data_IF_296891447660
#
_entry.id   IF_296891447660
#
_cell.length_a   1.000
_cell.length_b   1.000
_cell.length_c   1.000
_cell.angle_alpha   90.00
_cell.angle_beta   90.00
_cell.angle_gamma   90.00
#
_symmetry.space_group_name_H-M   'P 1'
#
loop_
_entity.id
_entity.type
_entity.pdbx_description
1 polymer ?
#
# COMPACT_ATOMS: atom_id res chain seq x y z
N UNK A 1 19.45 -28.35 17.51
CA UNK A 1 18.01 -28.73 17.09
C UNK A 1 17.56 -27.36 17.55
N UNK A 2 17.69 -26.85 16.29
CA UNK A 2 16.68 -25.02 16.19
C UNK A 2 15.40 -25.26 15.73
N UNK A 3 14.56 -24.46 16.99
CA UNK A 3 12.82 -24.92 16.93
C UNK A 3 12.73 -24.16 15.56
N UNK A 4 11.66 -25.08 14.82
CA UNK A 4 11.06 -24.65 13.98
C UNK A 4 10.27 -23.46 14.06
N UNK A 5 10.48 -22.67 13.57
CA UNK A 5 8.95 -21.61 13.57
C UNK A 5 8.15 -21.97 13.66
N UNK A 6 7.17 -21.69 14.22
CA UNK A 6 5.91 -22.15 14.36
C UNK A 6 5.05 -21.29 13.71
N UNK A 7 4.66 -21.60 12.45
CA UNK A 7 3.94 -20.73 11.98
C UNK A 7 1.93 -20.94 11.89
N UNK A 8 2.00 -20.20 13.43
CA UNK A 8 0.54 -20.42 13.19
C UNK A 8 -0.50 -20.26 12.01
N UNK A 9 -1.23 -20.94 12.11
CA UNK A 9 -2.36 -21.51 11.26
C UNK A 9 -3.44 -20.65 10.92
N UNK A 10 -3.55 -19.16 10.68
CA UNK A 10 -4.57 -18.59 10.90
C UNK A 10 -4.58 -18.23 9.53
N UNK A 11 -6.29 -18.33 9.17
CA UNK A 11 -6.58 -18.24 6.97
C UNK A 11 -5.70 -17.15 7.02
N UNK A 12 -4.74 -17.22 6.49
CA UNK A 12 -4.13 -15.66 5.41
C UNK A 12 -4.65 -15.86 4.13
N UNK A 13 -5.26 -14.61 3.93
CA UNK A 13 -6.36 -14.75 2.76
C UNK A 13 -4.88 -14.05 1.48
N UNK A 14 -5.45 -14.87 0.87
CA UNK A 14 -4.13 -15.00 -0.17
C UNK A 14 -3.09 -13.70 -0.72
N UNK A 15 -2.02 -13.23 -0.55
CA UNK A 15 -1.22 -12.13 -0.83
C UNK A 15 -1.35 -11.26 -1.94
N UNK A 16 -2.19 -11.64 -2.93
CA UNK A 16 -3.03 -10.94 -3.93
C UNK A 16 -3.95 -10.28 -3.76
N UNK A 17 -4.82 -10.77 -2.83
CA UNK A 17 -6.41 -9.47 -2.22
C UNK A 17 -6.14 -8.52 -1.23
N UNK A 18 -6.16 -7.37 -1.31
CA UNK A 18 -6.38 -6.46 -0.58
C UNK A 18 -7.09 -6.38 0.42
N UNK A 19 -6.89 -6.83 1.60
CA UNK A 19 -7.33 -6.66 2.98
C UNK A 19 -7.04 -5.52 4.48
N UNK A 20 -8.19 -4.26 4.00
CA UNK A 20 -7.74 -3.05 4.34
C UNK A 20 -7.65 -3.49 6.06
N UNK A 21 -8.43 -4.66 6.51
CA UNK A 21 -8.66 -4.68 7.76
C UNK A 21 -7.38 -5.65 8.08
N UNK A 22 -6.58 -6.14 7.92
CA UNK A 22 -5.27 -7.08 8.01
C UNK A 22 -4.67 -6.76 9.34
N UNK A 23 -4.76 -7.33 10.23
CA UNK A 23 -3.80 -7.32 11.49
C UNK A 23 -3.31 -8.41 12.26
N UNK A 24 -2.52 -8.92 12.69
CA UNK A 24 -1.26 -7.73 12.49
C UNK A 24 -0.66 -7.58 10.91
N UNK A 25 -0.59 -6.08 10.52
CA UNK A 25 0.01 -5.87 9.15
C UNK A 25 1.78 -5.83 9.08
N UNK A 26 2.20 -6.89 9.11
CA UNK A 26 3.67 -6.57 8.99
C UNK A 26 4.40 -6.55 7.68
N UNK A 27 4.34 -5.92 7.47
CA UNK A 27 4.90 -5.30 5.53
C UNK A 27 6.06 -4.44 5.75
N UNK A 28 6.97 -4.97 4.55
CA UNK A 28 8.43 -4.06 3.93
C UNK A 28 8.61 -3.10 3.44
N UNK A 29 7.44 -2.58 3.38
CA UNK A 29 7.22 -1.60 2.30
C UNK A 29 8.33 -0.03 3.27
N UNK A 30 8.56 0.02 4.17
CA UNK A 30 9.68 1.00 4.88
C UNK A 30 10.74 0.21 5.30
N UNK A 31 11.31 -1.08 4.60
CA UNK A 31 12.36 -1.68 5.85
C UNK A 31 12.26 -1.87 6.89
N UNK A 32 13.30 -2.32 7.59
CA UNK A 32 13.32 -2.79 9.27
C UNK A 32 15.13 -2.80 9.65
N UNK A 33 15.11 -2.66 10.90
CA UNK A 33 16.36 -2.66 11.56
C UNK A 33 16.72 -1.24 11.06
N UNK A 34 18.46 -1.35 11.15
CA UNK A 34 19.62 0.04 10.79
C UNK A 34 18.84 1.03 9.89
N UNK A 35 18.05 0.31 8.85
CA UNK A 35 17.90 0.91 7.69
C UNK A 35 16.28 1.38 7.38
N UNK A 36 15.32 1.04 8.68
CA UNK A 36 14.45 1.69 8.92
C UNK A 36 14.01 2.93 7.83
N UNK A 37 13.06 3.21 7.37
CA UNK A 37 12.78 4.52 6.28
C UNK A 37 12.67 5.40 7.24
N UNK A 38 13.75 6.68 7.11
CA UNK A 38 13.76 7.62 7.90
C UNK A 38 12.01 8.79 7.69
N UNK A 39 11.68 8.44 6.43
CA UNK A 39 10.08 9.18 6.29
C UNK A 39 9.34 8.14 6.63
N UNK A 40 9.53 7.31 7.66
CA UNK A 40 8.09 6.32 7.82
C UNK A 40 6.98 7.20 8.25
N UNK A 41 6.95 7.88 9.37
CA UNK A 41 6.42 8.71 10.04
C UNK A 41 5.36 9.91 9.36
N UNK A 42 6.12 10.59 8.31
CA UNK A 42 5.96 11.32 7.95
C UNK A 42 5.19 10.77 6.13
N UNK A 43 5.29 9.46 5.65
CA UNK A 43 4.88 8.89 4.80
C UNK A 43 3.29 8.49 5.33
N UNK A 44 3.48 8.42 6.12
CA UNK A 44 1.93 7.54 6.91
C UNK A 44 0.81 9.02 7.31
N UNK A 45 1.59 9.91 7.83
CA UNK A 45 0.74 11.20 7.99
C UNK A 45 0.06 11.70 6.29
N UNK A 46 1.09 11.86 5.71
CA UNK A 46 1.25 12.09 3.98
C UNK A 46 -0.15 11.17 3.46
N UNK A 47 0.21 10.24 3.44
CA UNK A 47 -0.60 9.38 2.65
C UNK A 47 -2.31 9.07 3.51
N UNK A 48 -2.31 9.04 4.84
CA UNK A 48 -3.46 9.37 5.78
C UNK A 48 -4.03 10.44 5.11
N UNK A 49 -3.32 11.56 4.96
CA UNK A 49 -4.17 12.94 4.70
C UNK A 49 -4.56 13.11 3.01
N UNK A 50 -3.37 12.60 2.38
CA UNK A 50 -3.44 12.52 0.86
C UNK A 50 -5.10 12.33 0.56
N UNK A 51 -5.38 10.33 0.68
CA UNK A 51 -6.13 9.52 0.53
C UNK A 51 -7.41 9.75 1.21
N UNK A 52 -7.10 10.52 2.45
CA UNK A 52 -8.73 10.45 3.15
C UNK A 52 -8.98 11.81 2.33
N UNK A 53 -8.76 12.76 1.90
CA UNK A 53 -8.88 14.61 1.85
C UNK A 53 -9.34 14.02 0.30
N UNK A 54 -8.42 13.73 -0.42
CA UNK A 54 -8.77 12.82 -1.88
C UNK A 54 -10.24 12.11 -2.18
N UNK A 55 -10.37 11.22 -1.12
CA UNK A 55 -11.76 10.55 -1.51
C UNK A 55 -13.03 11.15 -0.52
N UNK A 56 -12.92 12.44 -0.06
CA UNK A 56 -13.99 13.00 0.51
C UNK A 56 -14.26 14.41 -0.36
N UNK A 57 -13.12 14.85 -1.47
CA UNK A 57 -13.35 15.56 -2.33
C UNK A 57 -13.88 15.24 -3.12
N UNK A 58 -13.59 13.58 -4.04
CA UNK A 58 -14.22 13.36 -5.01
C UNK A 58 -14.62 11.92 -4.78
N UNK A 59 -15.94 12.04 -4.04
CA UNK A 59 -16.46 10.88 -3.30
C UNK A 59 -16.58 9.63 -5.06
N UNK A 60 -17.05 10.49 -5.86
CA UNK A 60 -17.72 9.83 -7.04
C UNK A 60 -16.57 9.63 -8.53
N UNK A 61 -15.09 9.74 -7.68
CA UNK A 61 -14.14 9.28 -8.35
C UNK A 61 -14.02 7.93 -9.43
N UNK A 62 -13.63 8.14 -10.80
CA UNK A 62 -13.45 6.31 -11.30
C UNK A 62 -12.63 6.24 -12.47
N UNK A 63 -12.23 5.28 -13.29
CA UNK A 63 -11.45 5.38 -13.86
C UNK A 63 -11.90 6.04 -15.31
N UNK A 64 -11.56 6.44 -15.91
CA UNK A 64 -12.07 6.70 -17.67
C UNK A 64 -11.44 6.69 -18.39
N UNK A 65 -9.88 5.47 -18.61
CA UNK A 65 -9.04 5.39 -19.46
C UNK A 65 -8.15 3.91 -18.77
N UNK A 66 -7.27 3.96 -19.91
CA UNK A 66 -6.48 2.89 -19.21
C UNK A 66 -4.93 3.54 -18.43
N UNK A 67 -4.77 2.95 -17.54
CA UNK A 67 -3.70 3.21 -16.44
C UNK A 67 -2.30 3.04 -17.16
N UNK A 68 -1.19 4.24 -17.29
CA UNK A 68 0.35 3.52 -17.83
C UNK A 68 1.00 3.55 -16.56
N UNK A 69 1.38 2.14 -16.18
CA UNK A 69 2.87 1.75 -15.04
C UNK A 69 3.95 2.62 -15.71
N UNK A 70 4.56 3.22 -14.42
CA UNK A 70 6.02 3.26 -14.55
C UNK A 70 6.60 2.07 -14.94
N UNK A 71 7.68 1.81 -15.96
CA UNK A 71 8.61 0.87 -15.76
C UNK A 71 9.75 1.02 -15.54
N UNK A 72 9.53 1.39 -13.97
CA UNK A 72 10.86 1.28 -13.06
C UNK A 72 10.97 0.67 -11.98
N UNK A 73 11.90 -0.36 -12.29
CA UNK A 73 12.03 -1.40 -11.66
C UNK A 73 12.36 -1.25 -9.69
N UNK A 74 12.71 -0.20 -9.20
CA UNK A 74 12.69 0.17 -8.10
C UNK A 74 11.53 0.90 -7.54
N UNK A 75 10.62 1.73 -8.94
CA UNK A 75 9.25 2.37 -8.04
C UNK A 75 8.10 1.58 -9.05
N UNK A 76 7.33 1.45 -7.63
CA UNK A 76 6.06 0.93 -8.60
C UNK A 76 4.73 2.11 -8.65
N UNK A 77 4.67 2.33 -9.64
CA UNK A 77 3.58 4.14 -9.72
C UNK A 77 3.35 3.59 -11.08
N UNK A 78 2.13 4.52 -11.02
CA UNK A 78 1.62 5.00 -12.32
C UNK A 78 2.14 6.19 -13.09
N UNK A 79 2.50 6.02 -14.11
CA UNK A 79 2.95 8.01 -14.88
C UNK A 79 1.67 8.18 -15.69
N UNK A 80 0.31 7.57 -15.82
CA UNK A 80 -1.01 8.09 -16.21
C UNK A 80 -1.79 7.19 -15.35
N UNK A 81 -2.93 8.07 -14.94
CA UNK A 81 -4.13 7.46 -14.55
C UNK A 81 -5.18 8.69 -14.79
N UNK A 82 -6.18 8.36 -15.99
CA UNK A 82 -6.94 9.11 -16.25
C UNK A 82 -8.33 8.51 -15.45
N UNK A 83 -8.42 10.04 -14.70
CA UNK A 83 -9.82 9.70 -14.03
C UNK A 83 -10.93 10.51 -14.29
N UNK A 84 -12.28 10.48 -13.82
CA UNK A 84 -13.17 10.97 -13.86
C UNK A 84 -13.59 11.49 -12.64
N UNK A 85 -13.65 12.71 -12.14
CA UNK A 85 -13.88 13.28 -10.91
C UNK A 85 -15.87 13.67 -11.26
N UNK A 86 -16.65 12.96 -10.60
CA UNK A 86 -17.93 13.04 -10.92
C UNK A 86 -18.53 14.89 -11.21
#
# INVERSE_FOLDING_TARGET
ATPPISVSSTTRRLPSWLDINRHPNKHLAFAGGPHLCAGLSLARLEGKIAIGKFLERFPDYGLCGDPVRGGRARFRGFLNLPVRVG
#
